data_IF_146445254043
#
_entry.id   IF_146445254043
#
_cell.length_a   1.000
_cell.length_b   1.000
_cell.length_c   1.000
_cell.angle_alpha   90.00
_cell.angle_beta   90.00
_cell.angle_gamma   90.00
#
_symmetry.space_group_name_H-M   'P 1'
#
loop_
_entity.id
_entity.type
_entity.pdbx_description
1 polymer ?
#
# COMPACT_ATOMS: atom_id res chain seq x y z
N UNK A 1 19.07 -21.20 -32.43
CA UNK A 1 17.25 -21.54 -31.87
C UNK A 1 17.00 -21.35 -31.03
N UNK A 2 17.69 -22.09 -30.16
CA UNK A 2 17.19 -21.63 -28.11
C UNK A 2 17.64 -20.72 -27.98
N UNK A 3 18.48 -19.73 -27.80
CA UNK A 3 18.70 -18.13 -27.15
C UNK A 3 17.16 -17.31 -27.64
N UNK A 4 16.86 -17.26 -28.90
CA UNK A 4 16.09 -16.66 -29.23
C UNK A 4 14.93 -17.08 -28.34
N UNK A 5 14.01 -18.30 -28.24
CA UNK A 5 13.52 -18.48 -27.16
C UNK A 5 13.46 -17.84 -26.04
N UNK A 6 14.64 -18.49 -25.35
CA UNK A 6 15.12 -17.75 -23.91
C UNK A 6 15.31 -16.22 -23.69
N UNK A 7 15.64 -15.49 -24.86
CA UNK A 7 15.46 -14.07 -24.48
C UNK A 7 13.92 -13.42 -24.97
N UNK A 8 12.96 -14.05 -25.71
CA UNK A 8 11.84 -13.69 -25.47
C UNK A 8 10.75 -13.60 -24.27
N UNK A 9 11.42 -15.23 -23.74
CA UNK A 9 11.12 -15.36 -22.45
C UNK A 9 11.39 -14.35 -21.51
N UNK A 10 12.45 -14.16 -21.35
CA UNK A 10 13.20 -13.20 -20.15
C UNK A 10 12.23 -12.01 -20.91
N UNK A 11 12.19 -11.33 -22.01
CA UNK A 11 11.59 -9.97 -22.67
C UNK A 11 10.22 -10.15 -22.07
N UNK A 12 9.56 -11.12 -21.91
CA UNK A 12 7.93 -11.34 -21.50
C UNK A 12 7.60 -11.27 -20.32
N UNK A 13 8.76 -12.07 -19.28
CA UNK A 13 8.73 -11.46 -17.89
C UNK A 13 9.14 -10.53 -17.40
N UNK A 14 10.27 -10.07 -18.15
CA UNK A 14 10.19 -8.30 -17.85
C UNK A 14 9.06 -7.63 -17.74
N UNK A 15 8.58 -7.30 -19.35
CA UNK A 15 7.31 -6.70 -19.56
C UNK A 15 6.30 -7.09 -18.58
N UNK A 16 5.47 -8.50 -18.52
CA UNK A 16 4.81 -8.75 -17.11
C UNK A 16 5.46 -7.95 -16.03
N UNK A 17 6.84 -8.16 -15.47
CA UNK A 17 7.05 -7.20 -13.81
C UNK A 17 6.13 -5.99 -14.16
N UNK A 18 7.11 -5.08 -14.94
CA UNK A 18 7.12 -3.59 -15.17
C UNK A 18 5.61 -3.22 -15.38
N UNK A 19 4.87 -3.98 -16.14
CA UNK A 19 3.33 -3.65 -16.26
C UNK A 19 2.44 -3.97 -14.93
N UNK A 20 3.34 -5.19 -14.33
CA UNK A 20 2.40 -5.44 -12.83
C UNK A 20 3.20 -4.54 -11.85
N UNK A 21 3.55 -3.93 -11.82
CA UNK A 21 4.48 -2.73 -10.74
C UNK A 21 3.66 -1.68 -11.34
N UNK A 22 3.04 -0.88 -12.26
CA UNK A 22 2.84 -0.28 -12.43
C UNK A 22 0.99 0.10 -12.46
N UNK A 23 0.73 -1.40 -12.57
CA UNK A 23 -0.81 -2.08 -12.00
C UNK A 23 -0.77 -1.32 -10.44
N UNK A 24 -0.03 -1.84 -9.78
CA UNK A 24 -0.08 -1.90 -8.44
C UNK A 24 0.29 -0.92 -7.78
N UNK A 25 0.80 0.16 -8.54
CA UNK A 25 1.15 1.26 -8.23
C UNK A 25 -0.12 2.36 -8.38
N UNK A 26 -0.68 2.65 -9.27
CA UNK A 26 -1.75 3.23 -9.77
C UNK A 26 -3.26 2.38 -8.49
N UNK A 27 -3.04 1.33 -8.66
CA UNK A 27 -3.91 0.89 -7.43
C UNK A 27 -3.80 1.21 -5.81
N UNK A 28 -2.41 1.25 -5.52
CA UNK A 28 -1.97 1.65 -4.59
C UNK A 28 -3.06 3.19 -3.96
N UNK A 29 -2.51 4.25 -4.97
CA UNK A 29 -3.11 5.62 -5.27
C UNK A 29 -4.89 5.65 -5.09
N UNK A 30 -5.30 4.63 -6.13
CA UNK A 30 -6.85 4.36 -5.60
C UNK A 30 -7.22 3.90 -4.11
N UNK A 31 -6.59 2.65 -3.50
CA UNK A 31 -6.74 2.07 -2.55
C UNK A 31 -6.52 3.46 -1.29
N UNK A 32 -5.31 4.17 -1.66
CA UNK A 32 -4.85 5.32 -0.42
C UNK A 32 -6.30 6.09 -0.37
N UNK A 33 -6.92 6.61 -1.25
CA UNK A 33 -8.13 7.38 -1.72
C UNK A 33 -9.26 6.81 -1.12
N UNK A 34 -9.89 5.65 -1.14
CA UNK A 34 -10.80 4.81 -1.12
C UNK A 34 -10.82 4.81 0.71
N UNK A 35 -9.40 4.28 1.08
CA UNK A 35 -9.10 4.19 2.38
C UNK A 35 -9.50 5.47 3.61
N UNK A 36 -9.07 6.67 2.96
CA UNK A 36 -9.68 7.93 3.47
C UNK A 36 -10.94 8.06 3.41
N UNK A 37 -11.72 7.88 2.15
CA UNK A 37 -12.80 7.94 2.32
C UNK A 37 -13.90 7.23 3.63
N UNK A 38 -13.73 5.58 3.62
CA UNK A 38 -14.36 4.84 4.72
C UNK A 38 -14.33 5.45 5.73
N UNK A 39 -12.38 5.88 6.16
CA UNK A 39 -12.56 6.39 7.48
C UNK A 39 -13.11 7.40 7.99
N UNK A 40 -13.12 8.03 7.12
CA UNK A 40 -14.02 9.68 7.54
C UNK A 40 -15.56 9.39 7.45
N UNK A 41 -16.22 8.00 6.41
CA UNK A 41 -17.22 8.21 6.24
C UNK A 41 -17.93 7.20 7.82
N UNK A 42 -16.76 6.28 8.18
CA UNK A 42 -17.28 5.76 9.61
C UNK A 42 -17.14 6.86 10.34
N UNK A 43 -16.27 7.45 10.92
CA UNK A 43 -15.88 8.18 11.88
C UNK A 43 -17.03 9.34 12.29
N UNK A 44 -17.53 9.72 10.73
CA UNK A 44 -19.29 10.25 10.35
C UNK A 44 -20.34 9.44 11.10
N UNK A 45 -20.00 8.32 11.09
CA UNK A 45 -21.53 7.73 11.31
C UNK A 45 -21.46 7.04 12.46
N UNK A 46 -20.24 6.93 13.06
CA UNK A 46 -20.02 6.49 14.77
C UNK A 46 -20.15 8.42 15.68
N UNK A 47 -20.01 8.76 14.98
CA UNK A 47 -20.15 10.38 15.53
C UNK A 47 -20.78 11.55 14.72
N UNK A 48 -22.38 11.43 14.74
CA UNK A 48 -22.91 12.67 13.97
C UNK A 48 -22.94 14.09 14.48
N UNK A 49 -21.95 14.43 15.01
CA UNK A 49 -21.64 15.57 15.13
C UNK A 49 -20.85 17.02 13.74
N UNK A 50 -21.02 17.65 13.87
CA UNK A 50 -21.18 18.65 12.35
C UNK A 50 -19.72 18.41 12.05
N UNK A 51 -19.48 18.32 11.14
CA UNK A 51 -18.39 17.83 9.99
C UNK A 51 -17.04 18.70 10.06
N UNK A 52 -17.36 19.68 10.65
CA UNK A 52 -16.93 21.32 11.28
C UNK A 52 -16.13 21.12 12.51
N UNK A 53 -16.77 20.54 13.46
CA UNK A 53 -15.99 20.50 14.80
C UNK A 53 -14.76 20.02 14.62
N UNK A 54 -14.05 20.30 15.57
CA UNK A 54 -12.58 20.31 15.68
C UNK A 54 -12.11 18.54 16.63
N UNK A 55 -13.15 18.22 17.30
CA UNK A 55 -13.08 17.20 17.73
C UNK A 55 -13.23 15.90 16.79
N UNK A 56 -14.32 15.93 15.52
CA UNK A 56 -13.68 15.43 14.75
C UNK A 56 -12.83 14.86 13.89
N UNK A 57 -12.14 16.33 13.38
CA UNK A 57 -10.75 16.36 13.02
C UNK A 57 -9.52 16.13 14.02
N UNK A 58 -9.92 16.02 15.13
CA UNK A 58 -8.84 15.30 15.99
C UNK A 58 -8.78 13.68 16.52
N UNK A 59 -10.14 13.30 16.33
CA UNK A 59 -10.34 11.66 16.31
C UNK A 59 -9.45 11.25 14.92
N UNK A 60 -10.28 11.82 13.61
CA UNK A 60 -9.61 11.49 12.63
C UNK A 60 -7.76 11.31 12.50
N UNK A 61 -7.45 12.56 12.83
CA UNK A 61 -5.85 12.43 12.93
C UNK A 61 -5.23 11.29 14.09
N UNK A 62 -5.83 11.36 15.01
CA UNK A 62 -5.18 10.21 15.90
C UNK A 62 -5.54 8.63 14.81
N UNK A 63 -6.70 8.34 14.64
CA UNK A 63 -7.03 6.93 13.91
C UNK A 63 -6.24 7.02 12.70
N UNK A 64 -5.63 7.90 12.01
CA UNK A 64 -5.24 7.87 10.89
C UNK A 64 -3.97 7.96 11.12
N UNK A 65 -3.20 8.19 11.97
CA UNK A 65 -1.35 7.96 12.62
C UNK A 65 -1.56 6.55 13.57
N UNK A 66 -2.39 6.06 14.36
CA UNK A 66 -2.22 4.92 14.22
C UNK A 66 -2.37 4.12 13.30
N UNK A 67 -3.29 3.84 12.22
CA UNK A 67 -3.19 3.14 11.03
C UNK A 67 -1.65 3.14 10.16
N UNK A 68 -1.46 4.54 9.95
CA UNK A 68 0.24 4.54 9.28
C UNK A 68 1.19 4.12 10.41
N UNK A 69 1.29 3.90 11.69
CA UNK A 69 2.20 3.23 12.44
C UNK A 69 1.81 1.42 12.07
N UNK A 70 1.02 1.21 12.05
CA UNK A 70 0.59 -0.20 11.70
C UNK A 70 0.86 -0.51 10.30
N UNK A 71 0.54 -0.02 9.31
CA UNK A 71 1.18 -0.04 8.07
C UNK A 71 2.66 -0.13 7.91
N UNK A 72 2.93 0.83 8.47
CA UNK A 72 4.59 1.57 8.41
C UNK A 72 5.79 0.02 9.21
N UNK A 73 4.93 -0.59 10.47
CA UNK A 73 5.31 -1.82 10.87
C UNK A 73 5.10 -2.81 10.04
N UNK A 74 4.17 -2.87 9.44
CA UNK A 74 4.14 -4.63 8.40
C UNK A 74 5.04 -4.47 7.27
N UNK A 75 5.66 -3.23 7.00
CA UNK A 75 6.24 -2.95 5.69
C UNK A 75 7.46 -3.33 6.31
N UNK A 76 8.22 -2.69 7.69
CA UNK A 76 9.29 -2.75 7.89
C UNK A 76 9.39 -3.80 8.15
N UNK A 77 8.77 -4.99 8.86
CA UNK A 77 9.16 -6.31 8.92
C UNK A 77 9.15 -6.89 7.69
N UNK A 78 8.76 -6.61 6.80
CA UNK A 78 8.90 -7.39 5.32
C UNK A 78 10.02 -7.18 4.70
N UNK A 79 10.52 -5.99 5.14
CA UNK A 79 11.69 -6.13 4.29
C UNK A 79 13.07 -6.32 5.25
N UNK A 80 12.71 -6.46 6.61
CA UNK A 80 13.69 -7.24 7.05
C UNK A 80 14.44 -8.73 7.29
N UNK A 81 13.04 -8.99 6.84
CA UNK A 81 13.04 -10.52 6.13
C UNK A 81 13.82 -10.83 4.84
N UNK A 82 13.87 -10.33 4.02
CA UNK A 82 14.45 -9.91 2.92
C UNK A 82 16.48 -10.11 2.68
N UNK A 83 16.83 -9.46 4.24
CA UNK A 83 18.20 -9.10 4.70
C UNK A 83 18.68 -10.17 4.91
N UNK A 84 17.57 -10.76 6.09
CA UNK A 84 18.44 -12.25 6.72
C UNK A 84 18.75 -13.18 5.40
N UNK A 85 18.43 -13.58 4.58
CA UNK A 85 18.56 -14.66 3.47
C UNK A 85 19.73 -14.06 2.53
N UNK A 86 20.13 -12.84 2.37
CA UNK A 86 21.54 -13.30 1.41
C UNK A 86 22.72 -12.87 2.55
N UNK A 87 22.33 -13.32 3.69
CA UNK A 87 24.23 -13.38 4.37
C UNK A 87 24.14 -14.73 4.60
N UNK A 88 23.58 -15.49 4.31
CA UNK A 88 24.04 -17.15 4.22
C UNK A 88 24.17 -17.95 3.15
N UNK A 89 23.85 -17.24 2.26
CA UNK A 89 24.50 -17.92 0.64
C UNK A 89 25.77 -17.48 0.15
#
# INVERSE_FOLDING_TARGET
MQTLRTESDKFRAEVTKQVSTYILAGFGIVAGLAWNEAIRSLIDYIYPLPQNGVQAKFLYAVVITIVVILVSMAVLRSNRAHDKKSRHD
#
